data_IF_622665279190
#
_entry.id   IF_622665279190
#
_cell.length_a   1.000
_cell.length_b   1.000
_cell.length_c   1.000
_cell.angle_alpha   90.00
_cell.angle_beta   90.00
_cell.angle_gamma   90.00
#
_symmetry.space_group_name_H-M   'P 1'
#
loop_
_entity.id
_entity.type
_entity.pdbx_description
1 polymer ?
#
# COMPACT_ATOMS: atom_id res chain seq x y z
N UNK A 1 14.08 3.83 38.30
CA UNK A 1 15.50 3.36 37.91
C UNK A 1 15.52 2.03 37.24
N UNK A 2 15.98 1.97 36.21
CA UNK A 2 16.02 1.15 35.62
C UNK A 2 16.86 0.45 35.79
N UNK A 3 16.77 -1.39 36.08
CA UNK A 3 17.67 -2.21 36.60
C UNK A 3 18.83 -2.88 35.74
N UNK A 4 20.04 -3.09 36.27
CA UNK A 4 20.95 -3.49 35.73
C UNK A 4 21.21 -4.73 35.80
N UNK A 5 21.01 -5.58 34.52
CA UNK A 5 20.94 -7.15 34.41
C UNK A 5 22.47 -7.74 33.96
N UNK A 6 23.31 -8.15 34.60
CA UNK A 6 24.53 -8.76 34.25
C UNK A 6 24.25 -9.84 33.08
N UNK A 7 25.56 -10.25 32.21
CA UNK A 7 25.30 -11.29 31.49
C UNK A 7 25.32 -12.51 31.74
N UNK A 8 24.76 -13.39 31.47
CA UNK A 8 24.87 -14.84 31.90
C UNK A 8 25.27 -16.06 30.97
N UNK A 9 25.15 -17.38 31.00
CA UNK A 9 25.87 -18.23 30.35
C UNK A 9 25.14 -18.15 28.94
N UNK A 10 23.84 -18.04 29.09
CA UNK A 10 22.51 -18.11 28.49
C UNK A 10 22.19 -16.96 27.82
N UNK A 11 22.58 -15.89 28.42
CA UNK A 11 22.43 -14.44 27.37
C UNK A 11 24.51 -14.14 27.44
N UNK A 12 25.13 -14.35 26.71
CA UNK A 12 26.45 -13.51 26.87
C UNK A 12 26.11 -12.28 26.17
N UNK A 13 27.01 -11.06 26.50
CA UNK A 13 27.45 -9.93 25.83
C UNK A 13 26.98 -10.70 24.72
N UNK A 14 26.17 -9.81 23.62
CA UNK A 14 26.25 -9.14 22.34
C UNK A 14 27.30 -8.98 21.05
N UNK A 15 28.25 -8.07 22.15
CA UNK A 15 29.15 -7.71 21.76
C UNK A 15 31.03 -8.48 21.94
N UNK A 16 31.09 -9.10 22.48
CA UNK A 16 32.27 -9.87 22.86
C UNK A 16 32.75 -11.38 22.95
N UNK A 17 30.67 -11.55 23.17
CA UNK A 17 30.37 -13.11 23.41
C UNK A 17 30.71 -13.46 24.78
N UNK A 18 31.43 -13.19 26.09
CA UNK A 18 31.18 -13.39 27.37
C UNK A 18 30.67 -13.38 28.28
N UNK A 19 30.37 -14.44 28.94
CA UNK A 19 29.46 -14.38 29.85
C UNK A 19 29.88 -13.52 31.07
N UNK A 20 30.67 -12.83 31.46
CA UNK A 20 30.83 -12.28 32.62
C UNK A 20 31.35 -10.92 32.55
N UNK A 21 30.87 -10.06 33.90
CA UNK A 21 31.39 -7.98 33.61
C UNK A 21 30.53 -7.13 32.95
N UNK A 22 30.49 -8.00 31.72
CA UNK A 22 29.23 -7.00 30.73
C UNK A 22 27.98 -6.93 31.70
N UNK A 23 27.28 -5.87 30.83
CA UNK A 23 25.58 -5.73 31.37
C UNK A 23 24.83 -5.01 30.12
N UNK A 24 23.44 -4.91 30.65
CA UNK A 24 22.57 -4.64 30.06
C UNK A 24 22.09 -3.90 30.95
N UNK A 25 21.41 -2.44 30.92
CA UNK A 25 20.13 -1.55 31.49
C UNK A 25 18.93 -1.47 30.27
N UNK A 26 18.00 -1.87 30.35
CA UNK A 26 16.88 -1.38 29.49
C UNK A 26 17.41 -2.18 28.08
N UNK A 27 17.15 -1.87 27.11
CA UNK A 27 17.73 -1.50 25.68
C UNK A 27 19.00 -1.53 25.43
N UNK A 28 19.72 -0.76 26.32
CA UNK A 28 21.33 -0.87 26.40
C UNK A 28 22.08 -1.93 26.60
N UNK A 29 23.56 -1.98 26.28
CA UNK A 29 24.15 -2.98 26.53
C UNK A 29 25.68 -2.04 26.62
N UNK A 30 26.56 -2.63 27.45
CA UNK A 30 27.57 -2.17 28.30
C UNK A 30 28.64 -3.34 27.81
N UNK A 31 29.68 -3.33 26.92
CA UNK A 31 30.82 -4.31 26.72
C UNK A 31 31.92 -3.83 27.80
N UNK A 32 32.75 -4.46 28.57
CA UNK A 32 33.58 -3.92 29.95
C UNK A 32 35.02 -4.35 29.40
N UNK A 33 35.12 -5.10 28.09
CA UNK A 33 36.08 -4.88 27.03
C UNK A 33 36.32 -4.55 25.96
N UNK A 34 34.99 -3.39 25.75
CA UNK A 34 35.14 -2.40 24.85
C UNK A 34 35.64 -2.82 23.54
N UNK A 35 34.68 -4.30 23.19
CA UNK A 35 34.50 -4.30 21.91
C UNK A 35 33.71 -3.38 20.94
N UNK A 36 34.10 -3.32 19.42
CA UNK A 36 33.16 -2.69 18.89
C UNK A 36 31.93 -3.27 18.67
N UNK A 37 30.81 -2.41 18.63
CA UNK A 37 29.33 -2.91 18.59
C UNK A 37 29.24 -4.24 17.80
N UNK A 38 27.89 -5.16 17.83
CA UNK A 38 27.66 -6.02 17.53
C UNK A 38 26.84 -5.70 16.11
N UNK A 39 26.73 -6.49 14.90
CA UNK A 39 25.69 -5.89 14.16
C UNK A 39 24.04 -6.18 14.45
N UNK A 40 23.55 -4.46 13.83
CA UNK A 40 22.64 -4.44 14.34
C UNK A 40 22.76 -3.88 15.84
N UNK A 41 24.09 -3.02 16.47
CA UNK A 41 23.92 -2.20 17.47
C UNK A 41 24.91 -1.27 17.15
N UNK A 42 24.78 0.15 18.05
CA UNK A 42 25.73 1.35 17.54
C UNK A 42 26.09 1.89 18.87
N UNK A 43 27.34 2.59 18.77
CA UNK A 43 28.10 2.81 20.21
C UNK A 43 27.09 4.86 19.85
N UNK A 44 26.39 4.38 21.17
CA UNK A 44 26.05 5.66 21.80
C UNK A 44 27.28 7.02 22.26
N UNK A 45 27.14 8.31 22.48
CA UNK A 45 27.95 9.05 22.80
C UNK A 45 27.70 9.14 24.67
N UNK A 46 27.05 8.60 25.36
CA UNK A 46 26.40 7.92 26.74
C UNK A 46 27.89 7.06 27.21
N UNK A 47 28.39 7.10 28.37
CA UNK A 47 29.21 6.29 29.55
C UNK A 47 28.33 6.13 30.46
N UNK A 48 28.86 5.33 30.91
CA UNK A 48 28.69 4.60 32.96
C UNK A 48 29.60 5.04 33.50
N UNK A 49 29.20 5.10 34.75
CA UNK A 49 30.82 6.27 35.46
C UNK A 49 32.01 5.64 35.98
N UNK A 50 32.41 4.61 35.02
CA UNK A 50 33.72 4.34 34.61
C UNK A 50 34.43 4.72 33.24
N UNK A 51 33.33 5.69 32.53
CA UNK A 51 33.49 5.93 31.10
C UNK A 51 33.46 5.08 30.01
N UNK A 52 32.77 3.81 29.89
CA UNK A 52 32.76 3.00 29.43
C UNK A 52 31.33 3.16 28.53
N UNK A 53 31.59 2.92 27.29
CA UNK A 53 30.33 3.36 26.25
C UNK A 53 29.17 2.61 26.23
N UNK A 54 28.22 3.21 25.75
CA UNK A 54 26.72 1.94 26.03
C UNK A 54 26.59 1.68 24.28
N UNK A 55 26.02 0.53 24.10
CA UNK A 55 25.67 0.33 22.93
C UNK A 55 23.81 0.28 22.50
N UNK A 56 23.60 0.36 21.88
CA UNK A 56 21.80 0.34 21.47
C UNK A 56 21.89 -0.20 20.32
N UNK A 57 20.55 -0.82 20.29
CA UNK A 57 20.07 -1.75 18.70
C UNK A 57 19.77 -0.30 17.81
N UNK A 58 20.45 -0.90 16.32
CA UNK A 58 19.99 -0.32 15.45
C UNK A 58 18.30 -0.12 14.93
N UNK A 59 17.55 0.61 15.36
CA UNK A 59 15.99 0.12 15.41
C UNK A 59 16.05 0.66 13.50
N UNK A 60 15.60 0.08 12.63
CA UNK A 60 15.12 0.09 11.16
C UNK A 60 14.43 1.06 10.81
N UNK A 61 14.32 2.50 11.75
CA UNK A 61 13.52 3.63 11.92
C UNK A 61 14.58 5.08 11.08
N UNK A 62 15.86 4.64 10.70
CA UNK A 62 16.63 5.74 9.96
C UNK A 62 17.82 5.77 8.46
N UNK A 63 16.84 4.87 8.09
CA UNK A 63 17.53 4.87 6.49
C UNK A 63 16.50 6.03 6.00
N UNK A 64 16.87 7.26 6.03
CA UNK A 64 16.72 8.83 5.38
C UNK A 64 16.47 10.19 5.97
N UNK A 65 17.64 10.00 5.90
CA UNK A 65 18.47 12.04 5.95
C UNK A 65 18.15 12.16 5.39
N UNK A 66 16.74 12.60 4.63
CA UNK A 66 16.42 13.58 3.90
C UNK A 66 16.11 14.64 5.04
N UNK A 67 16.35 16.10 4.32
CA UNK A 67 16.00 17.19 5.37
C UNK A 67 14.47 17.27 4.96
N UNK A 68 13.58 16.85 6.63
CA UNK A 68 11.95 17.13 6.46
C UNK A 68 11.85 18.35 6.49
N UNK A 69 11.60 19.04 5.37
CA UNK A 69 11.01 20.30 4.74
C UNK A 69 9.59 20.03 5.32
N UNK A 70 8.95 21.13 5.79
CA UNK A 70 7.26 21.37 5.69
C UNK A 70 7.42 21.83 4.12
N UNK A 71 6.01 21.29 3.30
CA UNK A 71 5.91 21.42 2.35
C UNK A 71 4.93 22.66 2.00
N UNK A 72 4.93 23.74 1.35
CA UNK A 72 4.42 24.85 1.36
C UNK A 72 3.66 24.86 -0.42
N UNK A 73 2.37 24.77 -0.67
CA UNK A 73 1.68 24.97 -1.56
C UNK A 73 0.79 26.32 -1.91
N UNK A 74 0.53 27.12 -2.96
CA UNK A 74 0.19 28.21 -3.10
C UNK A 74 -0.84 28.44 -4.44
N UNK A 75 -2.20 28.66 -4.30
CA UNK A 75 -2.90 28.99 -5.61
C UNK A 75 -2.98 30.06 -5.80
N UNK A 76 -3.03 30.65 -6.63
CA UNK A 76 -3.34 32.22 -7.04
C UNK A 76 -4.48 32.27 -7.89
N UNK A 77 -5.54 33.29 -7.38
CA UNK A 77 -6.50 33.40 -8.55
C UNK A 77 -6.21 34.64 -8.28
N UNK A 78 -6.60 35.07 -9.98
CA UNK A 78 -7.22 36.24 -10.49
C UNK A 78 -8.46 36.81 -10.51
N UNK A 79 -8.66 37.88 -10.88
CA UNK A 79 -10.13 38.79 -11.83
C UNK A 79 -9.95 37.79 -12.77
N UNK A 80 -10.97 37.81 -14.02
CA UNK A 80 -11.28 38.19 -15.14
C UNK A 80 -10.90 38.70 -16.39
N UNK A 81 -9.58 39.79 -15.36
CA UNK A 81 -8.82 40.30 -16.30
C UNK A 81 -7.67 40.05 -16.11
N UNK A 82 -7.08 38.92 -15.54
CA UNK A 82 -5.88 38.34 -15.30
C UNK A 82 -5.36 39.22 -14.13
N UNK A 83 -6.14 40.22 -13.23
CA UNK A 83 -5.05 40.57 -12.15
C UNK A 83 -4.99 40.14 -11.02
N UNK A 84 -4.24 39.54 -9.98
CA UNK A 84 -3.90 38.80 -8.78
C UNK A 84 -4.77 39.49 -7.69
N UNK A 85 -5.81 38.65 -7.18
CA UNK A 85 -7.30 38.96 -6.23
C UNK A 85 -6.61 38.43 -4.91
N UNK A 86 -6.94 36.77 -5.07
CA UNK A 86 -6.53 35.90 -3.79
C UNK A 86 -6.06 35.27 -4.32
N UNK A 87 -4.95 34.19 -2.95
CA UNK A 87 -4.52 32.99 -2.85
C UNK A 87 -5.30 32.36 -1.71
N UNK A 88 -5.14 30.70 -1.97
CA UNK A 88 -5.32 29.64 -1.10
C UNK A 88 -3.88 29.59 -0.71
N UNK A 89 -3.17 29.16 0.32
CA UNK A 89 -2.13 28.68 0.72
C UNK A 89 -2.12 27.31 1.82
N UNK A 90 -1.46 26.57 1.45
CA UNK A 90 -1.65 25.03 2.43
C UNK A 90 -0.15 24.78 2.64
N UNK A 91 -0.27 24.38 3.96
CA UNK A 91 1.54 24.27 4.78
C UNK A 91 1.49 22.85 5.65
N UNK A 92 1.69 21.97 4.78
CA UNK A 92 2.00 20.25 5.46
C UNK A 92 3.12 20.58 6.23
N UNK A 93 3.07 19.66 7.35
CA UNK A 93 3.89 19.98 8.45
C UNK A 93 4.68 18.61 8.43
N UNK A 94 6.44 18.26 8.37
CA UNK A 94 6.91 17.05 8.41
C UNK A 94 6.86 16.23 9.46
N UNK A 95 5.89 17.25 10.77
CA UNK A 95 5.82 16.37 11.98
C UNK A 95 4.78 17.67 12.55
N UNK A 96 3.93 16.38 13.13
CA UNK A 96 2.68 17.80 13.87
C UNK A 96 2.68 18.69 14.59
N UNK A 97 2.49 19.91 14.72
CA UNK A 97 2.43 20.98 15.04
C UNK A 97 0.88 21.19 16.16
N UNK A 98 1.53 22.00 17.62
CA UNK A 98 -0.25 22.23 18.31
C UNK A 98 -0.18 23.30 17.39
N UNK A 99 -1.70 23.43 17.10
CA UNK A 99 -2.05 24.67 16.53
C UNK A 99 -3.54 24.78 17.41
N UNK A 100 -3.77 26.08 17.93
CA UNK A 100 -4.85 25.66 18.88
C UNK A 100 -5.47 25.47 20.09
N UNK A 101 -4.02 24.17 20.04
CA UNK A 101 -4.33 23.03 21.77
C UNK A 101 -3.93 22.29 21.03
N UNK A 102 -4.34 21.85 19.78
CA UNK A 102 -4.87 20.68 18.55
C UNK A 102 -3.30 20.25 17.93
N UNK A 103 -2.75 18.76 18.04
CA UNK A 103 -2.10 18.41 16.90
C UNK A 103 -2.64 18.27 15.32
N UNK A 104 -1.59 19.04 14.24
CA UNK A 104 -2.31 19.39 13.49
C UNK A 104 -1.04 19.02 12.18
N UNK A 105 -1.75 18.10 11.31
CA UNK A 105 -0.17 17.98 10.54
C UNK A 105 -0.23 18.80 9.31
N UNK A 106 -1.41 20.04 8.97
CA UNK A 106 -1.65 21.01 8.05
C UNK A 106 -2.03 21.65 8.53
N UNK A 107 -1.97 23.02 7.44
CA UNK A 107 -2.72 24.09 7.87
C UNK A 107 -3.17 24.89 6.49
N UNK A 108 -4.10 25.62 6.52
CA UNK A 108 -4.79 25.99 5.39
C UNK A 108 -4.89 27.50 5.63
N UNK A 109 -4.74 28.46 4.86
CA UNK A 109 -5.39 29.81 4.59
C UNK A 109 -5.65 30.54 3.46
N UNK A 110 -6.49 31.53 3.73
CA UNK A 110 -6.43 32.69 2.71
C UNK A 110 -5.73 33.69 2.62
N UNK A 111 -5.14 34.39 1.24
CA UNK A 111 -4.89 35.79 1.81
C UNK A 111 -5.48 36.49 0.71
N UNK A 112 -5.17 37.51 0.36
CA UNK A 112 -5.60 38.73 -0.75
C UNK A 112 -4.38 39.98 -1.55
N UNK A 113 -4.52 40.09 -2.12
CA UNK A 113 -3.74 40.98 -2.93
C UNK A 113 -4.36 42.31 -2.53
N UNK A 114 -3.24 42.85 -2.02
CA UNK A 114 -3.80 44.69 -1.66
C UNK A 114 -2.94 45.66 -3.05
N UNK A 115 -3.34 46.83 -2.82
CA UNK A 115 -2.65 47.91 -3.77
C UNK A 115 -1.61 47.73 -3.86
N UNK A 116 -0.92 47.73 -2.70
CA UNK A 116 0.87 47.92 -2.83
C UNK A 116 1.59 46.72 -3.07
N UNK A 117 1.32 45.52 -4.21
CA UNK A 117 1.54 44.52 -4.06
C UNK A 117 2.13 43.30 -3.14
N UNK A 118 1.47 43.78 -2.27
CA UNK A 118 1.53 42.70 -1.02
C UNK A 118 0.74 41.97 -0.79
N UNK A 119 0.42 40.20 -0.12
CA UNK A 119 -0.29 39.60 0.46
C UNK A 119 -0.72 39.53 1.84
N UNK A 120 -2.26 39.87 1.90
CA UNK A 120 -2.41 40.02 3.12
C UNK A 120 -3.62 38.92 3.68
N UNK A 121 -3.73 38.30 5.29
CA UNK A 121 -4.62 37.68 5.10
C UNK A 121 -5.91 37.72 5.27
N UNK A 122 -6.46 36.91 5.06
CA UNK A 122 -8.01 36.90 5.04
C UNK A 122 -8.68 37.08 3.40
N UNK A 123 -9.47 37.77 2.93
CA UNK A 123 -10.43 38.11 1.78
C UNK A 123 -10.35 39.54 1.43
N UNK A 124 -10.30 39.98 2.60
CA UNK A 124 -11.14 41.47 2.51
C UNK A 124 -12.38 41.93 2.20
N UNK A 125 -12.95 41.52 2.42
CA UNK A 125 -14.59 41.36 2.21
C UNK A 125 -14.69 40.93 0.50
N UNK A 126 -13.97 40.45 -0.62
CA UNK A 126 -14.08 40.18 -1.65
C UNK A 126 -15.07 38.95 -1.53
N UNK A 127 -15.75 38.86 -2.11
CA UNK A 127 -17.19 37.40 -1.87
C UNK A 127 -16.64 36.60 -3.24
N UNK A 128 -17.29 35.98 -2.60
CA UNK A 128 -16.94 34.28 -3.42
C UNK A 128 -17.54 34.17 -4.22
N UNK A 129 -18.34 35.23 -5.44
CA UNK A 129 -19.12 35.67 -6.55
C UNK A 129 -18.32 36.12 -7.37
N UNK A 130 -17.40 37.29 -6.94
CA UNK A 130 -16.22 38.15 -7.78
C UNK A 130 -14.90 36.64 -7.45
N UNK A 131 -14.67 36.07 -6.95
CA UNK A 131 -13.43 34.89 -7.31
C UNK A 131 -13.85 33.86 -8.44
N UNK A 132 -13.18 33.97 -9.83
CA UNK A 132 -13.12 33.23 -10.80
C UNK A 132 -12.59 31.71 -10.27
N UNK A 133 -13.13 30.71 -11.41
CA UNK A 133 -12.60 29.61 -10.91
C UNK A 133 -11.05 29.37 -11.22
N UNK A 134 -10.58 28.44 -10.38
CA UNK A 134 -8.83 28.03 -10.64
C UNK A 134 -8.48 27.77 -11.97
N UNK A 135 -7.31 28.56 -12.40
CA UNK A 135 -6.80 28.13 -13.85
C UNK A 135 -7.74 29.27 -14.75
N UNK A 136 -9.26 30.19 -14.42
CA UNK A 136 -9.45 30.80 -15.21
C UNK A 136 -9.15 31.10 -16.78
N UNK A 137 -7.83 31.51 -16.50
CA UNK A 137 -7.46 32.05 -18.13
C UNK A 137 -7.57 30.33 -19.11
N UNK A 138 -6.98 29.52 -18.48
CA UNK A 138 -7.18 28.53 -19.29
C UNK A 138 -8.27 27.74 -19.47
N UNK A 139 -9.37 27.71 -18.53
CA UNK A 139 -10.76 27.40 -18.68
C UNK A 139 -11.03 28.64 -19.87
N UNK A 140 -10.73 29.67 -19.84
CA UNK A 140 -11.69 30.34 -21.07
C UNK A 140 -10.96 30.19 -22.65
N UNK A 141 -9.45 29.87 -22.28
CA UNK A 141 -8.66 29.28 -23.62
C UNK A 141 -9.40 28.11 -23.69
N UNK A 142 -9.95 27.24 -22.94
CA UNK A 142 -10.02 25.60 -23.25
C UNK A 142 -11.66 25.89 -24.33
N UNK A 143 -12.34 27.40 -23.57
CA UNK A 143 -13.63 27.57 -23.85
C UNK A 143 -13.39 27.74 -25.88
N UNK A 144 -12.96 29.07 -25.34
CA UNK A 144 -12.52 30.29 -27.06
C UNK A 144 -12.17 29.79 -28.08
N UNK A 145 -10.93 29.45 -27.52
CA UNK A 145 -9.87 29.34 -28.75
C UNK A 145 -9.28 27.95 -28.94
N UNK A 146 -9.43 26.85 -27.57
CA UNK A 146 -8.61 25.24 -28.11
C UNK A 146 -9.87 24.39 -27.55
N UNK A 147 -11.51 24.63 -28.03
CA UNK A 147 -12.12 23.29 -27.46
C UNK A 147 -11.71 22.20 -27.17
N UNK A 148 -11.79 21.91 -25.68
CA UNK A 148 -11.18 20.24 -25.33
C UNK A 148 -11.88 20.21 -23.80
N UNK A 149 -12.09 19.47 -23.54
CA UNK A 149 -12.88 18.56 -22.04
C UNK A 149 -12.11 19.60 -20.49
N UNK A 150 -12.72 20.51 -20.06
CA UNK A 150 -12.23 20.49 -18.38
C UNK A 150 -12.99 19.71 -17.63
N UNK A 151 -11.82 19.96 -16.94
CA UNK A 151 -11.61 18.59 -15.32
C UNK A 151 -12.14 19.32 -14.48
N UNK A 152 -13.21 19.54 -13.68
CA UNK A 152 -13.70 20.28 -12.44
C UNK A 152 -13.49 19.26 -11.39
N UNK A 153 -12.38 19.35 -10.41
CA UNK A 153 -12.33 19.25 -9.50
C UNK A 153 -12.60 19.57 -7.50
N UNK A 154 -12.44 18.86 -7.14
CA UNK A 154 -13.21 19.30 -5.39
C UNK A 154 -12.60 20.68 -4.81
N UNK A 155 -10.86 20.68 -5.21
CA UNK A 155 -9.35 21.03 -4.94
C UNK A 155 -8.68 21.39 -5.68
N UNK A 156 -7.73 22.37 -5.61
CA UNK A 156 -7.05 22.72 -6.21
C UNK A 156 -5.55 21.98 -6.28
N UNK A 157 -5.59 21.31 -5.40
CA UNK A 157 -4.11 19.96 -5.85
C UNK A 157 -4.21 19.07 -6.16
N UNK A 158 -6.29 18.84 -6.60
CA UNK A 158 -6.72 17.56 -7.56
C UNK A 158 -6.57 18.24 -9.31
N UNK A 159 -6.71 19.67 -9.19
CA UNK A 159 -6.96 19.92 -10.32
C UNK A 159 -5.10 19.84 -11.09
N UNK A 160 -4.08 21.11 -10.31
CA UNK A 160 -2.80 20.62 -10.61
C UNK A 160 -2.45 18.85 -10.83
N UNK A 161 -2.53 18.26 -10.20
CA UNK A 161 -2.28 16.87 -10.80
C UNK A 161 -2.93 16.50 -12.16
N UNK A 162 -3.87 16.68 -12.64
CA UNK A 162 -5.04 16.39 -13.77
C UNK A 162 -3.99 17.29 -14.45
N UNK A 163 -3.36 18.97 -14.25
CA UNK A 163 -2.99 19.33 -14.88
C UNK A 163 -1.74 19.39 -15.84
N UNK A 164 -0.51 18.72 -14.72
CA UNK A 164 0.68 18.01 -14.67
C UNK A 164 0.68 16.91 -15.48
N UNK A 165 -0.55 16.14 -16.05
CA UNK A 165 -0.77 15.66 -17.16
C UNK A 165 -1.45 15.67 -18.50
N UNK A 166 -1.39 17.30 -18.64
CA UNK A 166 -1.71 17.82 -19.83
C UNK A 166 -3.50 18.46 -19.96
N UNK A 167 -3.89 18.32 -18.88
CA UNK A 167 -5.28 18.86 -18.86
C UNK A 167 -5.62 19.98 -18.42
N UNK A 168 -6.66 20.02 -19.15
CA UNK A 168 -7.04 21.33 -18.50
C UNK A 168 -8.35 21.41 -17.01
N UNK A 169 -7.96 21.62 -16.19
CA UNK A 169 -8.81 21.67 -14.72
C UNK A 169 -8.88 22.35 -13.78
N UNK A 170 -10.04 22.23 -13.43
CA UNK A 170 -10.61 24.03 -12.24
C UNK A 170 -10.90 23.35 -11.24
N UNK A 171 -11.06 24.27 -9.96
CA UNK A 171 -12.11 23.90 -9.36
C UNK A 171 -12.39 25.29 -8.15
N UNK A 172 -13.82 25.65 -7.30
CA UNK A 172 -14.29 26.61 -7.15
C UNK A 172 -13.36 27.14 -5.81
N UNK A 173 -13.24 28.68 -5.69
CA UNK A 173 -12.49 29.08 -4.43
C UNK A 173 -13.00 27.98 -3.28
N UNK A 174 -12.30 27.93 -2.11
CA UNK A 174 -13.05 27.78 -0.85
C UNK A 174 -13.60 26.12 -0.62
N UNK A 175 -13.61 25.41 -1.95
CA UNK A 175 -13.82 24.10 -1.78
C UNK A 175 -15.33 23.46 -1.16
N UNK A 176 -15.61 22.37 -1.12
CA UNK A 176 -16.74 22.03 -1.14
C UNK A 176 -17.75 22.66 -0.40
N UNK A 177 -18.99 23.03 -0.98
CA UNK A 177 -19.78 24.01 -0.28
C UNK A 177 -20.02 24.81 -1.00
N UNK A 178 -18.72 25.64 -1.41
CA UNK A 178 -18.87 26.82 -1.92
C UNK A 178 -18.79 27.30 -3.50
N UNK A 179 -19.63 26.35 -4.18
CA UNK A 179 -19.94 25.91 -5.91
C UNK A 179 -21.10 27.30 -5.73
N UNK A 180 -20.73 28.58 -6.70
CA UNK A 180 -21.68 29.88 -6.87
C UNK A 180 -22.10 29.80 -7.97
N UNK A 181 -23.25 30.50 -8.49
CA UNK A 181 -24.17 30.60 -9.53
C UNK A 181 -22.59 31.06 -10.62
N UNK A 182 -21.63 32.44 -10.14
CA UNK A 182 -20.89 32.73 -10.77
C UNK A 182 -19.49 31.60 -11.29
N UNK A 183 -19.49 30.92 -10.81
CA UNK A 183 -18.93 29.40 -11.00
C UNK A 183 -19.07 28.79 -12.48
N UNK A 184 -20.35 28.79 -12.53
CA UNK A 184 -20.91 28.11 -13.54
C UNK A 184 -21.29 29.39 -14.83
N UNK A 185 -21.49 30.15 -14.45
CA UNK A 185 -20.84 31.42 -15.34
C UNK A 185 -19.84 31.34 -16.33
N UNK A 186 -18.83 31.43 -15.18
CA UNK A 186 -17.05 31.66 -15.99
C UNK A 186 -17.20 30.20 -16.82
N UNK A 187 -18.10 28.66 -17.22
CA UNK A 187 -17.98 27.89 -18.00
C UNK A 187 -18.69 27.75 -19.02
N UNK A 188 -19.37 29.38 -19.04
CA UNK A 188 -19.96 29.43 -20.14
C UNK A 188 -19.70 29.19 -21.80
N UNK A 189 -20.35 28.22 -22.85
CA UNK A 189 -19.50 28.12 -24.30
C UNK A 189 -18.54 26.62 -23.61
N UNK A 190 -18.98 26.42 -22.43
CA UNK A 190 -17.63 25.02 -22.48
C UNK A 190 -18.67 23.78 -23.08
N UNK A 191 -17.95 22.93 -23.90
CA UNK A 191 -18.74 22.19 -24.56
C UNK A 191 -18.17 20.25 -23.78
N UNK A 192 -17.26 20.35 -23.30
CA UNK A 192 -17.37 19.09 -22.63
C UNK A 192 -16.56 19.64 -21.29
N UNK A 193 -17.01 18.93 -20.36
CA UNK A 193 -16.90 18.73 -18.52
C UNK A 193 -16.54 17.28 -18.31
N UNK A 194 -15.90 17.72 -17.25
CA UNK A 194 -15.67 16.26 -16.36
C UNK A 194 -15.38 16.55 -14.93
N UNK A 195 -16.66 15.64 -14.12
CA UNK A 195 -16.98 15.87 -12.95
C UNK A 195 -15.53 14.84 -12.02
N UNK A 196 -14.89 15.48 -11.33
CA UNK A 196 -14.07 14.69 -10.17
C UNK A 196 -13.99 14.61 -9.03
N UNK A 197 -15.19 14.41 -8.69
CA UNK A 197 -15.56 14.00 -7.09
C UNK A 197 -14.83 13.04 -6.47
N UNK A 198 -13.93 13.67 -5.10
CA UNK A 198 -13.40 12.94 -4.28
C UNK A 198 -14.67 11.68 -3.45
N UNK A 199 -13.98 10.30 -3.05
CA UNK A 199 -14.88 9.38 -2.87
C UNK A 199 -14.94 9.25 -1.31
N UNK A 200 -15.95 10.48 -0.76
CA UNK A 200 -16.62 10.54 0.12
C UNK A 200 -18.03 11.32 0.07
N UNK A 201 -18.71 11.34 1.27
CA UNK A 201 -20.15 11.96 1.38
C UNK A 201 -20.07 12.92 0.98
N UNK A 202 -19.35 13.94 1.60
CA UNK A 202 -19.16 15.53 1.14
C UNK A 202 -18.53 15.89 -0.13
N UNK A 203 -17.97 15.02 -0.73
CA UNK A 203 -17.77 15.37 -1.89
C UNK A 203 -18.62 14.59 -3.37
N UNK A 204 -19.23 13.73 -3.04
CA UNK A 204 -20.35 13.11 -3.96
C UNK A 204 -21.35 14.24 -3.72
N UNK A 205 -21.71 14.66 -2.66
CA UNK A 205 -22.70 15.58 -2.27
C UNK A 205 -22.36 16.88 -3.17
N UNK A 206 -21.09 17.53 -2.85
CA UNK A 206 -20.82 19.02 -3.69
C UNK A 206 -21.33 18.85 -5.03
N UNK A 207 -20.71 17.70 -5.83
CA UNK A 207 -20.46 17.47 -7.03
C UNK A 207 -21.63 17.32 -7.48
N UNK A 208 -23.20 16.67 -6.92
CA UNK A 208 -24.67 16.59 -7.20
C UNK A 208 -24.88 17.64 -7.32
N UNK A 209 -24.59 19.31 -6.48
CA UNK A 209 -24.52 20.25 -6.83
C UNK A 209 -24.25 21.27 -7.64
N UNK A 210 -23.16 21.37 -8.25
CA UNK A 210 -21.98 21.53 -9.41
C UNK A 210 -22.81 20.47 -10.96
N UNK A 211 -22.97 19.69 -10.74
CA UNK A 211 -23.64 18.65 -11.93
C UNK A 211 -24.74 19.63 -12.15
N UNK A 212 -26.09 19.64 -11.02
CA UNK A 212 -27.35 20.32 -11.40
C UNK A 212 -27.38 21.36 -12.11
N UNK A 213 -25.98 22.57 -11.12
CA UNK A 213 -25.68 23.50 -11.86
C UNK A 213 -24.92 24.29 -13.18
N UNK A 214 -24.20 22.74 -13.83
CA UNK A 214 -23.57 22.74 -15.01
C UNK A 214 -24.63 22.27 -16.32
N UNK A 215 -25.32 21.36 -15.73
CA UNK A 215 -26.37 20.94 -16.58
C UNK A 215 -27.16 22.19 -17.33
N UNK A 216 -27.22 23.30 -16.52
CA UNK A 216 -28.06 24.44 -16.99
C UNK A 216 -27.46 25.22 -18.03
N UNK A 217 -25.96 24.47 -18.54
CA UNK A 217 -25.40 25.44 -19.49
C UNK A 217 -25.68 24.62 -20.98
N UNK A 218 -25.79 25.60 -22.07
CA UNK A 218 -26.33 25.23 -23.20
C UNK A 218 -25.23 24.53 -23.73
N UNK A 219 -26.16 23.00 -24.24
CA UNK A 219 -25.10 21.90 -25.45
C UNK A 219 -23.93 21.47 -24.83
N UNK A 220 -23.96 21.52 -23.46
CA UNK A 220 -23.00 21.22 -22.66
C UNK A 220 -22.76 19.35 -22.41
N UNK A 221 -21.85 18.69 -22.82
CA UNK A 221 -21.36 17.12 -22.45
C UNK A 221 -21.26 17.29 -21.51
N UNK A 222 -21.60 16.46 -20.10
CA UNK A 222 -21.07 16.27 -18.94
C UNK A 222 -20.78 14.66 -18.52
N UNK A 223 -19.24 14.31 -18.23
CA UNK A 223 -19.16 13.04 -18.21
C UNK A 223 -18.79 13.23 -16.14
N UNK A 224 -18.37 12.16 -15.85
CA UNK A 224 -17.82 11.72 -14.44
C UNK A 224 -16.28 11.10 -14.35
N UNK A 225 -15.74 11.33 -13.36
CA UNK A 225 -14.36 10.45 -13.25
C UNK A 225 -14.20 10.33 -11.80
N UNK A 226 -14.05 8.90 -11.47
CA UNK A 226 -14.19 8.20 -10.47
C UNK A 226 -13.17 7.89 -9.70
N UNK A 227 -12.51 8.45 -9.07
CA UNK A 227 -10.68 8.00 -8.50
C UNK A 227 -11.12 6.81 -8.00
N UNK A 228 -10.15 5.43 -8.23
CA UNK A 228 -10.12 4.04 -8.30
C UNK A 228 -11.97 3.61 -8.73
N UNK A 229 -12.08 3.57 -10.31
CA UNK A 229 -13.12 3.52 -10.38
C UNK A 229 -13.95 2.16 -10.44
N UNK A 230 -13.07 0.88 -9.88
CA UNK A 230 -13.29 -0.20 -9.87
C UNK A 230 -13.26 -0.90 -8.08
N UNK A 231 -13.20 0.02 -7.01
CA UNK A 231 -13.27 0.46 -6.23
C UNK A 231 -14.80 0.07 -5.48
N UNK A 232 -14.96 -1.15 -4.97
CA UNK A 232 -16.32 -1.61 -4.42
C UNK A 232 -16.57 -0.33 -2.98
N UNK A 233 -16.30 0.71 -3.05
CA UNK A 233 -16.06 1.72 -1.83
C UNK A 233 -17.17 2.74 -2.35
N UNK A 234 -17.72 2.94 -3.68
CA UNK A 234 -18.22 3.77 -4.53
C UNK A 234 -20.00 3.51 -4.42
N UNK A 235 -19.88 2.24 -3.53
CA UNK A 235 -21.21 1.70 -3.38
C UNK A 235 -21.86 3.39 -2.41
N UNK A 236 -23.22 3.23 -1.87
CA UNK A 236 -23.71 4.25 -1.54
C UNK A 236 -23.81 3.82 0.16
N UNK A 237 -23.78 2.87 0.56
CA UNK A 237 -23.57 2.18 1.56
C UNK A 237 -21.87 2.19 2.36
N UNK A 238 -21.11 2.22 1.69
CA UNK A 238 -20.20 1.77 1.78
C UNK A 238 -19.16 3.32 1.77
N UNK A 239 -19.37 4.36 1.11
CA UNK A 239 -18.86 5.67 0.87
C UNK A 239 -18.66 6.54 2.28
N UNK A 240 -17.43 6.82 2.24
CA UNK A 240 -16.82 7.35 3.42
C UNK A 240 -17.75 8.05 4.36
N UNK A 241 -17.44 9.06 5.17
CA UNK A 241 -18.11 10.39 5.84
C UNK A 241 -17.35 11.32 5.55
N UNK A 242 -15.85 10.92 5.54
CA UNK A 242 -15.14 12.47 5.06
C UNK A 242 -14.08 11.54 5.28
N UNK A 243 -12.77 12.02 4.38
CA UNK A 243 -11.07 11.83 4.26
C UNK A 243 -11.50 10.74 3.19
N UNK A 244 -12.06 10.77 2.02
CA UNK A 244 -12.00 9.70 0.66
C UNK A 244 -10.46 9.74 0.44
N UNK A 245 -10.57 9.36 -0.67
CA UNK A 245 -9.34 9.05 -1.93
C UNK A 245 -9.63 10.47 -2.78
N UNK A 246 -9.10 10.59 -3.50
CA UNK A 246 -8.95 11.48 -4.30
C UNK A 246 -8.69 11.20 -5.76
N UNK A 247 -8.56 12.33 -6.91
CA UNK A 247 -7.67 12.07 -8.10
C UNK A 247 -6.13 11.98 -8.17
N UNK A 248 -5.89 12.90 -7.30
CA UNK A 248 -4.41 12.86 -7.10
C UNK A 248 -3.66 12.06 -6.17
N UNK A 249 -4.52 11.02 -5.53
CA UNK A 249 -3.91 9.75 -4.63
C UNK A 249 -4.13 9.33 -5.63
N UNK A 250 -5.10 8.99 -6.58
CA UNK A 250 -5.17 7.90 -7.32
C UNK A 250 -4.23 7.69 -8.66
N UNK A 251 -3.59 8.75 -8.87
CA UNK A 251 -2.68 9.87 -10.41
C UNK A 251 -1.18 8.86 -9.35
N UNK A 252 -1.19 9.37 -7.99
CA UNK A 252 0.43 9.05 -7.16
C UNK A 252 0.71 7.63 -7.41
N UNK A 253 -0.50 6.77 -6.72
CA UNK A 253 -0.32 5.42 -6.54
C UNK A 253 0.00 4.99 -7.45
N UNK A 254 -0.90 4.66 -8.74
CA UNK A 254 -0.43 4.21 -9.63
C UNK A 254 0.50 4.34 -11.38
N UNK A 255 0.79 5.88 -10.70
CA UNK A 255 1.58 6.88 -11.99
C UNK A 255 0.83 7.18 -12.92
N UNK A 256 -0.61 7.29 -13.21
CA UNK A 256 -1.24 6.76 -14.27
C UNK A 256 -0.95 8.12 -14.78
N UNK A 257 -1.18 7.59 -16.22
CA UNK A 257 -0.98 8.50 -18.04
C UNK A 257 -2.28 9.18 -18.23
N UNK A 258 -2.22 10.09 -19.06
CA UNK A 258 -3.23 10.93 -19.68
C UNK A 258 -4.31 9.85 -20.43
N UNK A 259 -4.15 8.89 -21.23
CA UNK A 259 -4.53 8.22 -21.87
C UNK A 259 -5.46 7.36 -20.54
N UNK A 260 -5.07 6.47 -19.41
CA UNK A 260 -5.57 6.05 -18.42
C UNK A 260 -7.28 6.92 -17.75
N UNK A 261 -6.44 7.98 -17.86
CA UNK A 261 -7.41 8.97 -16.88
C UNK A 261 -8.90 9.17 -18.20
N UNK A 262 -8.54 9.40 -19.47
CA UNK A 262 -9.43 9.17 -20.15
C UNK A 262 -10.64 8.25 -20.55
N UNK A 263 -9.98 7.04 -20.59
CA UNK A 263 -10.27 5.41 -20.77
C UNK A 263 -11.46 5.40 -19.12
N UNK A 264 -11.15 5.81 -18.37
CA UNK A 264 -11.94 6.11 -17.25
C UNK A 264 -12.86 6.98 -17.01
N UNK A 265 -13.28 7.34 -17.66
CA UNK A 265 -14.65 8.78 -17.79
C UNK A 265 -15.35 7.71 -18.04
N UNK A 266 -16.46 8.20 -17.24
CA UNK A 266 -17.57 7.46 -17.08
C UNK A 266 -18.99 8.65 -17.66
N UNK A 267 -19.54 8.29 -18.66
CA UNK A 267 -20.85 8.82 -19.35
C UNK A 267 -21.85 9.41 -18.51
N UNK A 268 -21.77 8.71 -17.14
CA UNK A 268 -22.97 8.87 -16.50
C UNK A 268 -22.71 8.94 -15.28
N UNK A 269 -23.00 9.88 -14.46
CA UNK A 269 -23.03 9.69 -12.73
C UNK A 269 -23.59 8.29 -12.36
N UNK A 270 -22.82 7.74 -11.50
CA UNK A 270 -23.04 6.10 -11.29
C UNK A 270 -24.36 6.42 -10.08
N UNK A 271 -25.27 5.64 -10.35
CA UNK A 271 -26.10 5.38 -9.82
C UNK A 271 -26.26 5.38 -8.56
N UNK A 272 -26.98 6.68 -7.51
CA UNK A 272 -26.77 6.63 -6.00
C UNK A 272 -27.21 5.15 -6.26
N UNK A 273 -26.77 3.84 -5.49
CA UNK A 273 -27.67 2.75 -5.30
C UNK A 273 -28.80 2.40 -4.83
N UNK A 274 -29.96 2.69 -5.50
CA UNK A 274 -30.91 2.91 -5.16
C UNK A 274 -31.15 1.43 -4.04
N UNK A 275 -31.60 1.43 -2.54
CA UNK A 275 -31.66 0.23 -1.81
C UNK A 275 -32.46 -0.82 -2.62
N UNK A 276 -32.51 -1.80 -2.96
CA UNK A 276 -32.90 -2.74 -3.22
C UNK A 276 -34.63 -2.35 -2.76
N UNK A 277 -35.71 -2.72 -3.56
CA UNK A 277 -37.03 -2.71 -3.01
C UNK A 277 -37.55 -3.79 -2.50
N UNK A 278 -37.71 -2.80 -0.89
CA UNK A 278 -37.95 -4.12 0.45
C UNK A 278 -39.21 -5.19 0.02
N UNK A 279 -38.94 -6.45 -0.63
CA UNK A 279 -40.06 -7.50 -0.90
C UNK A 279 -40.75 -7.36 0.95
N UNK A 280 -41.98 -7.13 0.85
CA UNK A 280 -42.83 -7.51 2.11
C UNK A 280 -42.08 -8.64 2.76
N UNK A 281 -40.87 -8.43 3.66
CA UNK A 281 -40.92 -9.38 4.62
C UNK A 281 -42.38 -9.59 6.02
N UNK A 282 -42.52 -10.23 6.53
CA UNK A 282 -43.49 -10.46 7.73
C UNK A 282 -42.79 -9.83 8.33
N UNK A 283 -42.65 -8.81 9.56
CA UNK A 283 -42.34 -7.74 10.50
C UNK A 283 -41.10 -8.76 11.30
N UNK A 284 -40.21 -7.99 11.20
CA UNK A 284 -38.78 -8.16 11.67
C UNK A 284 -38.98 -9.01 13.02
N UNK A 285 -38.67 -10.32 13.08
CA UNK A 285 -37.86 -10.97 14.44
C UNK A 285 -37.42 -10.19 15.16
N UNK A 286 -37.77 -9.69 16.41
CA UNK A 286 -36.95 -8.71 16.97
C UNK A 286 -35.60 -8.68 16.92
N UNK A 287 -35.16 -7.86 16.89
CA UNK A 287 -33.22 -8.01 16.20
C UNK A 287 -33.05 -8.02 17.56
N UNK A 288 -32.29 -9.47 17.33
CA UNK A 288 -31.41 -9.91 18.23
C UNK A 288 -30.33 -8.88 18.32
N UNK A 289 -29.92 -8.50 19.54
CA UNK A 289 -28.88 -7.95 19.63
C UNK A 289 -27.67 -8.31 18.87
N UNK A 290 -27.00 -7.38 18.14
CA UNK A 290 -25.90 -8.12 16.73
C UNK A 290 -24.57 -8.47 18.34
N UNK A 291 -24.17 -9.55 18.24
CA UNK A 291 -23.29 -9.76 19.05
C UNK A 291 -21.95 -9.55 19.26
N UNK A 292 -21.41 -8.94 20.38
CA UNK A 292 -20.01 -7.76 20.52
C UNK A 292 -19.33 -8.69 18.93
N UNK A 293 -19.41 -9.85 18.97
CA UNK A 293 -18.16 -10.73 18.14
C UNK A 293 -18.82 -10.76 16.95
N UNK A 294 -19.98 -10.47 16.38
CA UNK A 294 -20.09 -9.94 14.64
C UNK A 294 -19.88 -8.56 14.50
N UNK A 295 -19.64 -7.54 15.25
CA UNK A 295 -19.32 -6.46 15.55
C UNK A 295 -17.81 -6.55 14.94
N UNK A 296 -16.83 -7.63 16.07
CA UNK A 296 -15.51 -7.07 15.70
C UNK A 296 -15.26 -8.10 14.47
N UNK A 297 -15.90 -9.13 14.19
CA UNK A 297 -15.35 -9.73 12.69
C UNK A 297 -15.37 -9.30 11.71
N UNK A 298 -17.13 -7.80 11.83
CA UNK A 298 -16.90 -6.82 10.75
C UNK A 298 -15.83 -6.22 10.76
N UNK A 299 -15.31 -5.48 12.04
CA UNK A 299 -14.34 -4.13 11.41
C UNK A 299 -12.79 -5.00 11.08
N UNK A 300 -12.36 -6.08 11.78
CA UNK A 300 -11.13 -6.77 11.22
C UNK A 300 -11.40 -7.01 9.47
N UNK A 301 -12.46 -7.47 8.72
CA UNK A 301 -13.20 -7.70 8.04
C UNK A 301 -13.03 -6.54 6.50
N UNK A 302 -13.31 -5.06 7.33
CA UNK A 302 -13.24 -4.11 6.55
C UNK A 302 -11.78 -3.19 6.62
N UNK A 303 -11.35 -3.37 7.64
CA UNK A 303 -9.68 -2.95 7.67
C UNK A 303 -9.00 -3.32 7.31
N UNK A 304 -8.54 -4.80 7.65
CA UNK A 304 -7.55 -5.65 7.38
C UNK A 304 -7.91 -6.68 5.96
N UNK A 305 -9.45 -6.91 5.77
CA UNK A 305 -9.61 -8.07 4.69
C UNK A 305 -8.99 -8.26 3.70
N UNK A 306 -8.21 -6.95 3.42
CA UNK A 306 -7.93 -7.16 2.24
C UNK A 306 -6.68 -7.41 1.99
N UNK A 307 -5.97 -7.56 3.20
CA UNK A 307 -4.09 -7.58 3.64
C UNK A 307 -4.11 -8.83 3.68
N UNK A 308 -5.30 -9.62 4.52
CA UNK A 308 -5.15 -10.53 4.37
C UNK A 308 -5.27 -11.82 3.80
N UNK A 309 -4.61 -12.41 3.76
CA UNK A 309 -4.69 -13.98 2.28
C UNK A 309 -3.95 -15.11 3.51
N UNK A 310 -4.30 -16.45 3.30
CA UNK A 310 -3.92 -17.92 3.15
C UNK A 310 -2.55 -18.57 2.22
N UNK A 311 -1.85 -18.22 2.56
CA UNK A 311 -0.67 -18.89 2.41
C UNK A 311 -0.38 -20.49 2.18
N UNK A 312 -1.08 -21.47 1.06
CA UNK A 312 -0.92 -22.75 0.99
C UNK A 312 0.69 -23.40 1.41
N UNK A 313 1.38 -23.13 1.04
CA UNK A 313 2.73 -23.32 0.90
C UNK A 313 3.18 -23.95 2.36
N UNK A 314 2.95 -22.57 2.98
CA UNK A 314 3.74 -22.78 4.62
C UNK A 314 2.58 -22.78 5.47
N UNK A 315 1.43 -22.39 5.01
CA UNK A 315 0.19 -23.09 5.86
C UNK A 315 -0.21 -21.81 6.73
N UNK A 316 0.17 -20.59 6.27
CA UNK A 316 0.09 -19.35 7.42
C UNK A 316 -0.66 -18.72 7.09
N UNK A 317 -1.53 -17.71 7.84
CA UNK A 317 -2.13 -16.66 7.58
C UNK A 317 -0.67 -15.49 7.61
N UNK A 318 -1.42 -14.41 6.28
CA UNK A 318 -0.58 -13.50 6.27
C UNK A 318 -0.79 -11.97 5.89
N UNK A 319 -0.41 -11.28 6.49
CA UNK A 319 -1.00 -10.01 6.40
C UNK A 319 0.08 -9.01 5.30
N UNK A 320 -0.55 -8.24 4.31
CA UNK A 320 0.47 -7.72 3.63
C UNK A 320 1.85 -8.30 2.70
N UNK A 321 1.53 -9.41 2.55
CA UNK A 321 2.66 -10.60 2.09
C UNK A 321 3.47 -11.31 3.01
N UNK A 322 3.34 -11.05 4.20
CA UNK A 322 4.21 -11.42 5.55
C UNK A 322 3.54 -12.07 6.64
N UNK A 323 4.14 -13.31 7.11
CA UNK A 323 3.45 -14.28 8.05
C UNK A 323 2.99 -13.46 9.00
N UNK A 324 1.96 -13.00 9.38
CA UNK A 324 1.15 -12.70 10.56
C UNK A 324 1.50 -13.33 12.10
N UNK A 325 1.61 -12.31 12.74
CA UNK A 325 2.50 -12.73 14.05
C UNK A 325 1.42 -12.81 15.36
N UNK A 326 1.21 -14.14 15.27
CA UNK A 326 -0.09 -14.28 16.30
C UNK A 326 0.23 -14.37 17.52
N UNK A 327 1.38 -13.73 18.49
CA UNK A 327 2.02 -13.21 18.97
C UNK A 327 1.33 -11.85 19.73
N UNK A 328 1.89 -11.28 18.79
CA UNK A 328 1.94 -9.58 18.75
C UNK A 328 0.37 -8.92 18.16
N UNK A 329 -0.22 -9.87 17.63
CA UNK A 329 -1.68 -10.02 16.86
C UNK A 329 -3.11 -8.94 17.66
N UNK A 330 -2.81 -9.22 19.11
CA UNK A 330 -4.06 -8.57 19.82
C UNK A 330 -3.42 -7.07 20.18
N UNK A 331 -2.03 -6.16 19.68
CA UNK A 331 -1.29 -4.72 20.06
C UNK A 331 -1.47 -4.84 19.02
N UNK A 332 -1.42 -5.21 17.36
CA UNK A 332 -1.52 -4.40 16.18
C UNK A 332 -2.96 -4.27 15.90
N UNK A 333 -4.42 -5.07 16.45
CA UNK A 333 -4.92 -4.84 16.60
C UNK A 333 -5.91 -3.63 17.17
N UNK A 334 -5.25 -3.46 18.08
CA UNK A 334 -5.39 -2.12 19.29
C UNK A 334 -4.78 -1.00 18.65
N UNK A 335 -3.85 -0.96 17.79
CA UNK A 335 -3.07 0.31 17.25
C UNK A 335 -3.50 0.44 16.45
N UNK A 336 -3.95 -0.71 15.08
CA UNK A 336 -4.25 0.01 13.53
C UNK A 336 -6.51 0.13 14.11
N UNK A 337 -7.05 -0.46 14.57
CA UNK A 337 -8.27 -0.85 15.22
C UNK A 337 -9.25 -0.08 16.34
N UNK A 338 -8.39 0.12 16.82
CA UNK A 338 -8.75 0.61 18.59
C UNK A 338 -9.87 -0.34 19.00
N UNK A 339 -9.31 -1.53 18.78
CA UNK A 339 -10.25 -2.67 18.83
C UNK A 339 -9.76 -3.71 20.36
N UNK A 340 -10.50 -3.45 21.31
CA UNK A 340 -9.78 -4.82 22.34
C UNK A 340 -10.52 -5.86 22.08
N UNK A 341 -9.85 -6.95 21.61
CA UNK A 341 -10.67 -8.48 21.34
C UNK A 341 -9.71 -9.30 21.79
N UNK A 342 -9.75 -10.34 22.41
CA UNK A 342 -9.14 -11.83 22.95
C UNK A 342 -8.21 -12.42 21.71
N UNK A 343 -7.21 -13.01 22.23
CA UNK A 343 -6.27 -13.31 20.91
C UNK A 343 -6.66 -14.58 20.85
N UNK A 344 -7.28 -15.42 21.27
CA UNK A 344 -8.04 -16.80 20.19
C UNK A 344 -8.96 -16.28 19.14
N UNK A 345 -10.00 -15.16 19.55
CA UNK A 345 -10.83 -14.59 19.13
C UNK A 345 -10.24 -13.88 17.59
N UNK A 346 -9.25 -13.27 18.11
CA UNK A 346 -8.46 -12.25 16.62
C UNK A 346 -8.20 -13.22 16.09
N UNK A 347 -6.96 -14.47 16.25
CA UNK A 347 -6.61 -15.76 15.67
C UNK A 347 -8.02 -16.08 14.81
N UNK A 348 -9.04 -16.45 15.65
CA UNK A 348 -9.86 -17.48 14.72
C UNK A 348 -10.33 -16.47 13.17
N UNK A 349 -10.90 -15.04 14.05
CA UNK A 349 -11.22 -14.27 12.22
C UNK A 349 -10.32 -13.46 11.40
N UNK A 350 -8.86 -14.04 12.21
CA UNK A 350 -7.99 -13.79 10.77
C UNK A 350 -8.45 -14.87 9.83
N UNK A 351 -7.99 -15.71 10.35
CA UNK A 351 -7.42 -16.80 9.89
C UNK A 351 -9.26 -17.29 9.02
N UNK A 352 -10.21 -16.88 9.49
CA UNK A 352 -11.26 -17.11 8.86
C UNK A 352 -11.52 -16.22 7.94
N UNK A 353 -10.88 -14.95 7.35
CA UNK A 353 -11.03 -14.28 6.18
C UNK A 353 -9.77 -14.76 5.69
N UNK A 354 -8.32 -15.33 5.99
CA UNK A 354 -7.37 -15.54 5.26
C UNK A 354 -7.83 -16.62 4.50
N UNK A 355 -8.58 -17.78 4.64
CA UNK A 355 -9.19 -18.95 4.56
C UNK A 355 -9.49 -18.37 2.99
N UNK A 356 -10.56 -17.25 3.13
CA UNK A 356 -11.20 -17.09 1.70
C UNK A 356 -10.50 -16.44 0.65
N UNK A 357 -8.90 -16.03 0.70
CA UNK A 357 -7.91 -15.48 0.35
C UNK A 357 -7.32 -16.20 0.05
N UNK A 358 -7.27 -17.59 -0.23
CA UNK A 358 -5.91 -18.39 -0.41
C UNK A 358 -5.27 -18.46 -1.51
N UNK A 359 -4.16 -18.36 -1.63
CA UNK A 359 -3.31 -18.55 -2.54
C UNK A 359 -2.02 -19.70 -2.37
N UNK A 360 -1.69 -20.01 -3.45
CA UNK A 360 -0.21 -20.98 -3.34
C UNK A 360 0.97 -20.17 -4.19
N UNK A 361 1.68 -19.64 -3.67
CA UNK A 361 3.27 -18.84 -3.83
C UNK A 361 3.51 -19.02 -5.04
N UNK A 362 3.59 -20.37 -5.14
CA UNK A 362 4.90 -21.21 -6.30
C UNK A 362 3.82 -20.96 -7.68
N UNK A 363 2.96 -21.20 -7.26
CA UNK A 363 1.34 -21.56 -8.54
C UNK A 363 1.22 -19.87 -9.60
N UNK A 364 1.28 -19.09 -8.48
CA UNK A 364 1.20 -17.42 -9.09
C UNK A 364 2.23 -17.08 -9.41
N UNK A 365 3.82 -17.48 -8.73
CA UNK A 365 4.97 -17.24 -9.09
C UNK A 365 4.90 -17.48 -10.69
N UNK A 366 4.63 -19.26 -11.31
CA UNK A 366 4.69 -19.63 -12.46
C UNK A 366 3.63 -19.40 -13.53
N UNK A 367 2.42 -18.41 -12.90
CA UNK A 367 1.36 -17.82 -13.68
C UNK A 367 1.90 -16.79 -14.44
N UNK A 368 2.64 -15.51 -13.22
CA UNK A 368 3.32 -14.52 -13.50
C UNK A 368 4.53 -14.90 -15.24
N UNK A 369 5.42 -15.71 -14.35
CA UNK A 369 6.43 -16.38 -15.63
C UNK A 369 6.16 -16.57 -17.11
N UNK A 370 5.06 -17.08 -16.79
CA UNK A 370 3.86 -17.41 -17.96
C UNK A 370 3.86 -16.35 -18.82
N UNK A 371 3.08 -15.64 -18.27
CA UNK A 371 2.43 -14.17 -18.70
C UNK A 371 3.52 -13.07 -19.14
N UNK A 372 4.53 -13.28 -18.84
CA UNK A 372 5.68 -12.05 -18.98
C UNK A 372 6.83 -12.88 -19.96
N UNK A 373 6.45 -14.03 -20.17
CA UNK A 373 7.93 -14.95 -21.18
C UNK A 373 6.94 -15.77 -21.73
N UNK A 374 5.97 -15.62 -22.84
CA UNK A 374 5.56 -16.86 -23.19
C UNK A 374 6.04 -17.07 -24.40
N UNK A 375 7.57 -16.71 -24.71
CA UNK A 375 7.94 -17.45 -25.58
C UNK A 375 9.39 -17.26 -24.88
N UNK A 376 10.43 -17.45 -23.66
CA UNK A 376 11.04 -17.68 -23.22
C UNK A 376 12.89 -17.74 -24.17
N UNK A 377 12.55 -18.54 -25.21
CA UNK A 377 13.81 -19.20 -26.30
C UNK A 377 14.87 -19.89 -25.64
N UNK A 378 14.24 -20.56 -25.06
CA UNK A 378 15.12 -21.60 -24.03
C UNK A 378 14.40 -23.15 -24.19
N UNK A 379 15.20 -23.55 -24.78
CA UNK A 379 15.17 -25.16 -25.23
C UNK A 379 15.27 -25.90 -23.79
N UNK A 380 14.05 -26.76 -23.34
CA UNK A 380 14.42 -27.57 -22.65
C UNK A 380 15.23 -28.74 -22.69
N UNK A 381 15.24 -29.48 -24.11
CA UNK A 381 16.57 -30.28 -24.54
C UNK A 381 17.86 -30.10 -24.13
N UNK A 382 18.10 -29.15 -24.23
CA UNK A 382 19.69 -28.92 -23.81
C UNK A 382 20.12 -28.53 -22.87
N UNK A 383 19.14 -28.37 -21.43
CA UNK A 383 19.64 -27.57 -20.15
C UNK A 383 20.90 -28.06 -19.27
N UNK A 384 21.15 -29.26 -19.60
CA UNK A 384 22.45 -29.99 -18.34
C UNK A 384 23.42 -29.62 -19.75
N UNK A 385 23.54 -29.85 -20.73
CA UNK A 385 24.60 -29.21 -21.79
C UNK A 385 24.94 -27.63 -21.36
N UNK A 386 23.97 -26.74 -21.13
CA UNK A 386 23.80 -25.37 -21.12
C UNK A 386 24.13 -25.01 -19.69
N UNK A 387 24.02 -25.60 -18.96
CA UNK A 387 23.89 -24.93 -16.89
C UNK A 387 24.61 -25.96 -16.50
N UNK A 388 25.24 -27.19 -16.48
CA UNK A 388 25.85 -28.13 -15.74
C UNK A 388 26.83 -28.90 -16.63
N UNK A 389 27.21 -28.32 -18.19
CA UNK A 389 28.43 -28.70 -18.21
C UNK A 389 28.27 -29.74 -18.96
N UNK A 390 27.57 -31.24 -19.42
CA UNK A 390 27.05 -32.48 -19.42
C UNK A 390 26.43 -32.94 -20.87
N UNK A 391 26.93 -33.20 -21.86
CA UNK A 391 26.23 -33.09 -23.07
C UNK A 391 26.03 -34.77 -23.55
N UNK A 392 25.76 -35.84 -21.98
CA UNK A 392 25.22 -37.18 -21.66
C UNK A 392 23.55 -37.08 -22.47
N UNK A 393 23.41 -37.50 -23.44
CA UNK A 393 21.36 -38.17 -23.52
C UNK A 393 20.30 -38.44 -22.58
N UNK A 394 20.84 -39.13 -22.11
CA UNK A 394 20.30 -39.45 -20.16
C UNK A 394 20.55 -38.48 -19.63
N UNK A 395 21.32 -36.97 -19.42
CA UNK A 395 21.09 -36.03 -18.23
C UNK A 395 19.97 -35.28 -18.76
N UNK A 396 20.30 -34.61 -19.76
CA UNK A 396 18.78 -34.24 -20.48
C UNK A 396 17.20 -34.45 -20.12
N UNK A 397 17.35 -35.83 -20.33
CA UNK A 397 15.72 -36.25 -20.11
C UNK A 397 16.03 -36.32 -18.65
N UNK A 398 17.04 -36.33 -17.92
CA UNK A 398 16.60 -36.58 -16.05
C UNK A 398 16.11 -35.04 -15.74
N UNK A 399 16.96 -34.24 -16.23
CA UNK A 399 16.82 -33.00 -15.65
C UNK A 399 15.47 -32.10 -16.00
N UNK A 400 15.09 -32.39 -17.65
CA UNK A 400 14.11 -32.24 -18.26
C UNK A 400 12.33 -32.25 -17.45
N UNK A 401 12.52 -33.93 -17.16
CA UNK A 401 11.51 -34.75 -16.63
C UNK A 401 11.42 -34.23 -15.05
N UNK A 402 12.53 -34.22 -14.18
CA UNK A 402 12.41 -33.45 -12.82
C UNK A 402 11.89 -31.99 -13.53
N UNK A 403 12.04 -31.08 -14.02
CA UNK A 403 11.63 -29.83 -13.75
C UNK A 403 9.88 -29.99 -14.60
N UNK A 404 9.85 -30.97 -15.24
CA UNK A 404 8.31 -30.58 -15.89
C UNK A 404 7.49 -31.37 -14.70
N UNK A 405 7.91 -32.25 -13.98
CA UNK A 405 7.42 -32.95 -12.71
C UNK A 405 7.42 -31.76 -11.47
N UNK A 406 8.26 -31.17 -11.06
CA UNK A 406 8.28 -30.01 -10.39
C UNK A 406 7.44 -28.99 -10.51
N UNK A 407 7.35 -28.70 -11.26
CA UNK A 407 5.59 -27.62 -11.86
C UNK A 407 4.52 -28.76 -11.95
N UNK A 408 4.15 -29.78 -12.73
CA UNK A 408 3.08 -30.53 -12.09
C UNK A 408 2.44 -31.00 -11.12
N UNK A 409 3.68 -31.10 -9.92
CA UNK A 409 3.29 -31.09 -8.36
C UNK A 409 2.57 -29.73 -8.11
N UNK A 410 3.09 -28.56 -8.57
CA UNK A 410 1.96 -27.64 -8.09
C UNK A 410 0.74 -27.42 -8.52
N UNK A 411 0.86 -27.56 -9.55
CA UNK A 411 -0.98 -27.26 -10.74
C UNK A 411 -1.78 -28.98 -10.47
N UNK A 412 -1.33 -29.85 -10.06
CA UNK A 412 -1.86 -31.36 -10.09
C UNK A 412 -0.81 -32.20 -8.64
N UNK A 413 -2.00 -31.36 -7.20
CA UNK A 413 -1.40 -31.82 -6.22
C UNK A 413 -1.18 -32.80 -6.08
N UNK A 414 -0.71 -34.43 -5.76
CA UNK A 414 -0.93 -35.56 -5.68
C UNK A 414 -0.74 -36.34 -6.89
N UNK A 415 -0.09 -35.62 -8.10
CA UNK A 415 0.65 -36.41 -8.82
C UNK A 415 1.51 -37.31 -8.81
N UNK A 416 1.52 -38.26 -9.01
CA UNK A 416 3.07 -39.70 -9.12
C UNK A 416 4.21 -38.92 -9.67
N UNK A 417 5.06 -38.78 -8.68
CA UNK A 417 6.39 -38.57 -9.08
C UNK A 417 7.29 -39.32 -8.40
N UNK A 418 7.90 -40.46 -8.40
CA UNK A 418 8.51 -41.25 -7.25
C UNK A 418 10.12 -41.38 -7.49
N UNK A 419 10.54 -40.02 -8.23
CA UNK A 419 11.87 -40.17 -8.78
C UNK A 419 12.97 -39.15 -7.85
N UNK A 420 13.72 -39.01 -7.33
CA UNK A 420 14.37 -37.96 -6.81
C UNK A 420 15.86 -38.05 -7.83
N UNK A 421 16.00 -36.69 -8.30
CA UNK A 421 17.03 -35.91 -9.15
C UNK A 421 19.01 -36.08 -8.46
N UNK A 422 19.59 -36.12 -8.96
CA UNK A 422 20.83 -36.15 -8.38
C UNK A 422 22.10 -35.58 -9.17
N UNK A 423 22.29 -34.69 -8.64
CA UNK A 423 24.08 -34.29 -9.38
C UNK A 423 24.82 -34.95 -8.64
N UNK A 424 25.79 -35.27 -10.12
CA UNK A 424 26.67 -35.96 -9.33
C UNK A 424 27.85 -35.40 -9.95
N UNK A 425 29.09 -34.69 -9.20
CA UNK A 425 30.61 -34.41 -9.80
C UNK A 425 31.47 -33.64 -8.05
N UNK A 426 32.17 -33.26 -8.14
CA UNK A 426 32.86 -33.16 -6.93
C UNK A 426 32.39 -31.85 -6.03
N UNK A 427 33.03 -31.67 -4.85
CA UNK A 427 32.45 -31.03 -3.97
C UNK A 427 33.05 -29.64 -4.27
N UNK A 428 32.24 -28.35 -4.06
CA UNK A 428 32.87 -27.25 -4.25
C UNK A 428 32.38 -26.72 -5.76
N UNK A 429 31.72 -27.48 -6.66
CA UNK A 429 30.68 -27.02 -7.89
C UNK A 429 29.78 -26.91 -7.96
N UNK A 430 29.08 -26.01 -6.79
CA UNK A 430 28.45 -25.21 -6.52
C UNK A 430 26.79 -25.71 -6.97
N UNK A 431 26.48 -27.06 -6.64
CA UNK A 431 25.26 -28.36 -6.92
C UNK A 431 24.02 -27.77 -6.31
N UNK A 432 24.06 -27.61 -5.45
CA UNK A 432 23.42 -26.63 -4.11
C UNK A 432 23.06 -25.69 -4.50
N UNK A 433 24.13 -24.32 -5.01
CA UNK A 433 23.97 -23.17 -5.68
C UNK A 433 22.94 -23.38 -6.40
N UNK A 434 23.18 -24.43 -7.90
CA UNK A 434 22.42 -24.35 -8.58
C UNK A 434 20.46 -24.75 -8.53
N UNK A 435 20.31 -25.56 -7.53
CA UNK A 435 19.06 -25.84 -7.37
C UNK A 435 18.79 -24.30 -6.97
N UNK A 436 18.86 -23.91 -5.20
CA UNK A 436 18.79 -22.91 -5.06
C UNK A 436 18.47 -21.49 -5.96
N UNK A 437 19.22 -21.44 -7.42
CA UNK A 437 18.92 -20.72 -8.15
C UNK A 437 17.86 -20.34 -9.19
N UNK A 438 17.58 -21.64 -9.48
CA UNK A 438 16.98 -22.40 -9.96
C UNK A 438 15.17 -22.54 -9.95
N UNK A 439 14.88 -22.78 -8.12
CA UNK A 439 13.67 -22.85 -7.42
C UNK A 439 13.51 -21.34 -6.69
N UNK A 440 14.92 -20.50 -6.32
CA UNK A 440 14.40 -19.39 -6.17
C UNK A 440 14.60 -19.58 -4.49
N UNK A 441 15.39 -18.63 -3.90
CA UNK A 441 16.09 -19.02 -2.42
C UNK A 441 14.71 -18.91 -1.36
N UNK A 442 13.78 -18.16 -1.73
CA UNK A 442 12.28 -18.44 -1.00
C UNK A 442 11.64 -19.82 -1.02
N UNK A 443 12.15 -20.60 -1.72
CA UNK A 443 10.89 -21.92 -2.19
C UNK A 443 12.41 -23.42 -1.90
N UNK A 444 13.24 -22.97 -1.51
CA UNK A 444 14.33 -23.88 -1.66
C UNK A 444 14.95 -24.56 -0.30
N UNK A 445 15.14 -25.48 0.25
CA UNK A 445 15.49 -25.73 1.61
C UNK A 445 16.41 -26.62 1.26
N UNK A 446 17.89 -26.56 2.28
CA UNK A 446 18.57 -27.72 1.99
C UNK A 446 19.02 -28.37 3.05
N UNK A 447 18.42 -28.16 3.75
CA UNK A 447 18.78 -28.99 5.14
C UNK A 447 17.46 -30.13 5.84
N UNK A 448 17.75 -31.39 5.57
CA UNK A 448 17.21 -32.16 6.72
C UNK A 448 17.81 -32.38 7.94
N UNK A 449 17.13 -31.90 8.77
CA UNK A 449 17.17 -32.03 10.15
C UNK A 449 17.21 -33.05 10.95
N UNK A 450 17.63 -33.87 11.39
CA UNK A 450 17.38 -35.25 12.30
C UNK A 450 16.02 -34.58 13.04
N UNK A 451 14.64 -34.75 12.90
CA UNK A 451 13.67 -34.34 13.36
C UNK A 451 12.43 -35.35 13.72
N UNK A 452 11.89 -35.31 14.47
CA UNK A 452 10.19 -36.42 14.16
C UNK A 452 10.05 -35.93 12.98
N UNK A 453 9.10 -37.90 12.46
CA UNK A 453 8.71 -37.50 11.12
C UNK A 453 7.71 -36.92 11.08
N UNK A 454 6.88 -36.13 11.81
CA UNK A 454 5.90 -35.23 11.84
C UNK A 454 6.44 -34.27 11.21
N UNK A 455 7.84 -33.51 11.91
CA UNK A 455 8.59 -32.06 11.57
C UNK A 455 8.90 -32.15 10.27
N UNK A 456 9.12 -33.48 9.75
CA UNK A 456 9.69 -33.44 8.28
C UNK A 456 8.51 -33.40 6.97
N UNK A 457 7.79 -33.50 7.58
CA UNK A 457 6.84 -33.89 6.87
C UNK A 457 6.10 -32.47 6.64
N UNK A 458 5.99 -31.68 7.37
CA UNK A 458 5.87 -30.45 7.58
C UNK A 458 6.49 -29.31 6.78
N UNK A 459 8.22 -29.85 6.91
CA UNK A 459 8.95 -29.06 5.98
C UNK A 459 8.99 -29.58 4.84
N UNK A 460 8.69 -30.68 4.55
CA UNK A 460 9.01 -30.93 3.14
C UNK A 460 7.29 -30.00 2.38
N UNK A 461 6.44 -29.96 3.43
CA UNK A 461 5.30 -29.32 2.47
C UNK A 461 5.70 -27.93 2.26
N UNK A 462 6.33 -27.29 3.23
CA UNK A 462 6.51 -25.64 3.33
C UNK A 462 7.88 -25.00 2.40
N UNK A 463 7.71 -26.30 1.12
CA UNK A 463 9.24 -25.57 0.18
C UNK A 463 8.25 -26.10 -1.35
N UNK A 464 9.16 -25.43 -2.25
CA UNK A 464 8.97 -26.21 -3.68
C UNK A 464 9.62 -27.11 -4.28
N UNK A 465 11.22 -27.22 -3.58
CA UNK A 465 12.71 -27.85 -3.75
C UNK A 465 13.43 -28.01 -2.61
N UNK A 466 13.66 -29.52 -2.15
CA UNK A 466 13.75 -29.73 -0.75
C UNK A 466 15.07 -30.32 -1.67
N UNK A 467 16.22 -30.01 -1.30
CA UNK A 467 17.51 -30.59 -1.31
C UNK A 467 17.90 -31.31 -0.31
N UNK A 468 18.14 -32.86 -0.46
CA UNK A 468 18.63 -34.08 0.22
C UNK A 468 20.21 -34.02 0.52
N UNK A 469 21.06 -32.79 0.98
CA UNK A 469 22.82 -33.18 1.16
C UNK A 469 22.82 -34.80 1.96
N UNK A 470 23.34 -35.43 1.29
CA UNK A 470 23.70 -36.39 1.51
C UNK A 470 23.42 -37.66 1.42
N UNK A 471 22.46 -38.09 0.93
CA UNK A 471 21.85 -39.66 0.40
C UNK A 471 22.29 -40.36 0.17
N UNK A 472 23.81 -40.24 0.10
CA UNK A 472 25.14 -41.87 0.36
C UNK A 472 24.93 -42.06 1.57
N UNK A 473 24.42 -41.35 2.26
CA UNK A 473 24.22 -41.75 4.14
C UNK A 473 23.53 -42.59 4.48
N UNK A 474 22.23 -42.63 3.77
CA UNK A 474 21.30 -43.19 3.99
C UNK A 474 20.82 -44.44 3.39
N UNK A 475 21.49 -44.68 2.56
CA UNK A 475 21.34 -46.10 1.94
C UNK A 475 22.78 -47.42 2.02
#
# INVERSE_FOLDING_TARGET
MSSIIPVTAEQPCPHCGKTDWCYSIGELSVCKRKAPPADGWKRTSKTDREGTPFYAPVTQERLAKGTYRDERKTWVYTDRAGKLLVRLVREKYSQPRLINGKLKKSRSWQEHMTNNDGWQPGRNGIPLTEIPLYNYQRVQEAIYERPQPIFITEGENCADALSSLGFVSTTNFGGSGQWKDSCTADLKGALHLILCCDRDQPGVKHFDEVHESVKKLDGVKVEWLYAYPDSPFWSADKLPKSGGVDVADWIKDFQLTADEIIEAVEPHRLPALTPLPTENFPPPAPVLPKSKLQAQLQTIKLCWGEQLAYNELTNKVEFDGLPLNLDTLRVEMVEDLEMDIGRDVAVEFCTAIALKKSYHPVQKYLELVEMDHPHPGIDLDNLASRYLGTDEPLHQILLKKHLIASVARIFQPGCKHDSALILQGDQGRRKSTFLKLLYGARFFIDTMAKCSDRDELMRLHSCWCLEWAELETVF
#
